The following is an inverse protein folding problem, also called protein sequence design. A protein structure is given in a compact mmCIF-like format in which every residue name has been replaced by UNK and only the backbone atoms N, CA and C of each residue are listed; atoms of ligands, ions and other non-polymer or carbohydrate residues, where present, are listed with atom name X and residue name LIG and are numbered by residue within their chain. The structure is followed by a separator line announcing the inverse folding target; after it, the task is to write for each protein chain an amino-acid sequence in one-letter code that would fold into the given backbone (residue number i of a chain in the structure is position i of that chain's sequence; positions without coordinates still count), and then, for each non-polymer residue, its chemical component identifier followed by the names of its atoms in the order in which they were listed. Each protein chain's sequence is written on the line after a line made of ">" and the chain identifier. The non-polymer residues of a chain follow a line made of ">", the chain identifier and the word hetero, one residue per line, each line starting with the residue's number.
data_IF_861850983391
#
_entry.id   IF_861850983391
#
_cell.length_a   1.000
_cell.length_b   1.000
_cell.length_c   1.000
_cell.angle_alpha   90.00
_cell.angle_beta   90.00
_cell.angle_gamma   90.00
#
_symmetry.space_group_name_H-M   'P 1'
#
loop_
_entity.id
_entity.type
_entity.pdbx_description
1 polymer ?
#
# COMPACT_ATOMS: atom_id res chain seq x y z
N UNK A 1 27.18 -6.73 19.50
CA UNK A 1 26.18 -7.15 18.67
C UNK A 1 25.61 -6.08 17.59
N UNK A 2 25.57 -5.94 16.78
CA UNK A 2 24.46 -4.89 15.87
C UNK A 2 23.54 -5.00 15.76
N UNK A 3 22.38 -4.35 16.30
CA UNK A 3 20.71 -4.45 16.63
C UNK A 3 20.78 -5.07 14.60
N UNK A 4 19.42 -6.10 14.99
CA UNK A 4 18.99 -6.71 13.48
C UNK A 4 18.03 -5.41 12.84
N UNK A 5 18.19 -5.39 11.36
CA UNK A 5 17.30 -4.69 10.68
C UNK A 5 15.90 -4.57 10.74
N UNK A 6 15.04 -4.11 11.20
CA UNK A 6 13.41 -4.16 11.65
C UNK A 6 12.97 -4.52 10.12
N UNK A 7 12.19 -4.93 9.51
CA UNK A 7 11.67 -4.77 8.54
C UNK A 7 10.41 -4.76 8.86
N UNK A 8 9.20 -3.90 8.45
CA UNK A 8 7.53 -3.97 8.58
C UNK A 8 7.14 -4.58 7.60
N UNK A 9 6.78 -5.39 7.60
CA UNK A 9 5.32 -6.26 6.50
C UNK A 9 4.15 -6.34 6.74
N UNK A 10 3.11 -5.94 5.65
CA UNK A 10 1.48 -5.78 5.55
C UNK A 10 1.34 -7.25 5.47
N UNK A 11 0.81 -7.80 6.27
CA UNK A 11 -0.45 -8.99 6.35
C UNK A 11 -0.94 -9.10 5.35
N UNK A 12 -1.52 -10.41 4.52
CA UNK A 12 -2.43 -10.59 3.46
C UNK A 12 -2.46 -10.72 1.80
N UNK A 13 -2.75 -9.60 1.30
CA UNK A 13 -2.31 -10.24 -0.45
C UNK A 13 -0.75 -10.18 -0.39
N UNK A 14 -0.18 -8.59 -0.57
CA UNK A 14 1.36 -8.22 -0.37
C UNK A 14 2.31 -9.00 0.11
N UNK A 15 1.67 -9.94 1.12
CA UNK A 15 2.81 -10.45 1.94
C UNK A 15 3.05 -11.69 1.00
N UNK A 16 2.22 -12.14 -0.44
CA UNK A 16 2.39 -13.45 -1.32
C UNK A 16 3.17 -13.00 -2.12
N UNK A 17 3.13 -11.85 -2.51
CA UNK A 17 3.68 -11.11 -3.70
C UNK A 17 5.36 -10.90 -3.44
N UNK A 18 5.58 -10.38 -2.30
CA UNK A 18 7.00 -9.63 -1.54
C UNK A 18 7.58 -11.34 -1.26
N UNK A 19 7.08 -12.26 -0.95
CA UNK A 19 8.14 -13.45 -0.59
C UNK A 19 9.10 -13.98 -2.05
N UNK A 20 7.98 -14.13 -3.37
CA UNK A 20 9.23 -14.33 -4.21
C UNK A 20 9.72 -13.08 -4.43
N UNK A 21 9.84 -11.77 -4.24
CA UNK A 21 10.75 -10.98 -4.58
C UNK A 21 11.77 -10.83 -3.50
N UNK A 22 11.47 -10.95 -2.15
CA UNK A 22 12.69 -11.62 -0.76
C UNK A 22 13.35 -12.67 -1.15
N UNK A 23 13.01 -13.74 -2.05
CA UNK A 23 13.97 -14.92 -2.49
C UNK A 23 14.66 -14.59 -3.33
N UNK A 24 14.46 -13.75 -5.19
CA UNK A 24 15.13 -13.63 -5.88
C UNK A 24 15.99 -12.21 -5.25
N UNK A 25 15.73 -11.55 -4.28
CA UNK A 25 17.00 -10.56 -3.86
C UNK A 25 17.98 -11.41 -2.79
N UNK A 26 17.89 -12.78 -2.78
CA UNK A 26 18.85 -13.82 -2.03
C UNK A 26 18.38 -13.48 -0.20
N UNK A 27 17.28 -13.08 -0.06
CA UNK A 27 16.95 -12.25 1.48
C UNK A 27 16.48 -13.71 1.63
N UNK A 28 16.22 -14.03 3.28
CA UNK A 28 15.75 -15.60 4.12
C UNK A 28 14.74 -15.09 4.38
N UNK A 29 13.53 -16.03 3.46
CA UNK A 29 12.18 -15.34 3.15
C UNK A 29 11.68 -16.48 4.02
N UNK A 30 12.64 -17.37 4.84
CA UNK A 30 11.28 -18.73 6.22
C UNK A 30 10.82 -17.60 6.74
N UNK A 31 10.95 -16.70 7.71
CA UNK A 31 10.11 -16.29 8.50
C UNK A 31 9.08 -16.08 7.78
N UNK A 32 8.61 -15.07 6.93
CA UNK A 32 7.77 -14.66 5.73
C UNK A 32 6.44 -15.74 5.69
N UNK A 33 7.51 -16.75 5.31
CA UNK A 33 6.13 -18.31 5.16
C UNK A 33 5.65 -18.84 6.42
N UNK A 34 6.52 -19.00 7.32
CA UNK A 34 5.99 -19.96 8.71
C UNK A 34 4.22 -19.10 8.85
N UNK A 35 3.66 -20.64 9.42
CA UNK A 35 2.44 -20.26 9.28
C UNK A 35 2.19 -20.28 11.14
N UNK A 36 3.25 -18.95 11.68
CA UNK A 36 3.43 -18.98 13.38
C UNK A 36 2.49 -17.39 13.50
N UNK A 37 2.06 -17.27 14.61
CA UNK A 37 1.06 -16.54 15.01
C UNK A 37 2.20 -15.08 15.69
N UNK A 38 3.50 -15.10 15.89
CA UNK A 38 4.62 -14.73 16.29
C UNK A 38 4.45 -13.47 15.15
N UNK A 39 4.15 -12.06 15.40
CA UNK A 39 4.06 -10.92 15.08
C UNK A 39 5.40 -10.60 14.92
N UNK A 40 6.91 -10.62 15.36
CA UNK A 40 8.14 -10.55 15.25
C UNK A 40 9.07 -11.75 14.98
N UNK A 41 9.75 -12.01 13.63
CA UNK A 41 10.18 -13.14 13.60
C UNK A 41 11.60 -12.67 12.65
N UNK A 42 12.77 -13.46 13.41
CA UNK A 42 13.92 -13.04 13.17
C UNK A 42 14.10 -14.18 11.90
N UNK A 43 15.76 -13.41 11.39
CA UNK A 43 16.10 -14.68 10.34
C UNK A 43 16.87 -15.69 10.68
N UNK A 44 17.35 -16.10 10.22
CA UNK A 44 18.27 -17.28 10.42
C UNK A 44 19.57 -16.74 10.89
N UNK A 45 20.02 -16.00 10.39
CA UNK A 45 21.21 -15.32 10.54
C UNK A 45 21.65 -14.28 11.36
N UNK A 46 20.21 -13.93 11.70
CA UNK A 46 19.86 -12.85 12.71
C UNK A 46 20.32 -11.01 12.51
N UNK A 47 20.47 -11.30 11.06
CA UNK A 47 21.25 -10.06 10.40
C UNK A 47 19.51 -8.98 10.41
N UNK A 48 18.04 -9.26 9.99
CA UNK A 48 17.08 -8.98 9.98
C UNK A 48 16.04 -9.67 11.22
N UNK A 49 15.19 -8.71 11.22
CA UNK A 49 13.69 -9.37 11.84
C UNK A 49 12.58 -8.79 10.90
N UNK A 50 11.48 -9.57 10.57
CA UNK A 50 10.50 -9.08 10.01
C UNK A 50 8.97 -8.86 10.90
N UNK A 51 8.27 -7.52 11.08
CA UNK A 51 7.21 -7.80 12.20
C UNK A 51 6.46 -7.19 11.33
N UNK A 52 5.21 -7.54 11.55
CA UNK A 52 3.91 -8.66 10.68
C UNK A 52 2.56 -7.22 11.12
N UNK A 53 2.17 -6.35 10.27
CA UNK A 53 1.50 -5.28 10.55
C UNK A 53 0.18 -5.29 9.64
N UNK A 54 -0.71 -5.06 10.04
CA UNK A 54 -1.89 -4.57 9.22
C UNK A 54 -1.30 -3.88 7.88
N UNK A 55 -1.79 -3.33 6.79
CA UNK A 55 -1.33 -2.74 6.01
C UNK A 55 -1.09 -0.65 6.28
N UNK A 56 -2.12 -0.68 6.87
CA UNK A 56 -2.32 0.77 7.27
C UNK A 56 -1.63 1.33 8.19
N UNK A 57 -0.84 0.17 9.53
CA UNK A 57 0.38 0.47 10.18
C UNK A 57 1.65 0.72 10.08
N UNK A 58 1.88 0.12 8.78
CA UNK A 58 3.20 -0.19 8.46
C UNK A 58 3.86 1.23 8.33
N UNK A 59 3.44 2.37 7.62
CA UNK A 59 3.99 3.65 7.26
C UNK A 59 4.11 4.13 8.93
N UNK A 60 3.20 3.98 9.78
CA UNK A 60 3.58 4.55 11.54
C UNK A 60 4.63 4.09 11.77
N UNK A 61 4.98 2.46 11.96
CA UNK A 61 6.06 1.90 12.62
C UNK A 61 7.34 2.12 11.99
N UNK A 62 7.16 2.41 10.50
CA UNK A 62 8.76 3.15 9.92
C UNK A 62 9.04 4.56 10.26
N UNK A 63 7.75 5.51 10.72
CA UNK A 63 8.20 6.95 10.81
C UNK A 63 8.69 7.22 12.13
N UNK A 64 8.05 6.21 13.16
CA UNK A 64 8.54 6.52 14.55
C UNK A 64 10.12 5.78 14.50
N UNK A 65 10.76 4.81 13.66
CA UNK A 65 11.63 4.06 13.91
C UNK A 65 11.58 2.76 14.77
N UNK A 66 10.29 2.18 14.60
CA UNK A 66 9.83 0.88 15.38
C UNK A 66 10.56 0.01 14.47
N UNK A 67 10.30 0.40 13.33
CA UNK A 67 10.61 -0.23 11.97
C UNK A 67 11.54 0.21 11.35
N UNK A 68 12.90 0.12 11.08
CA UNK A 68 14.09 0.60 9.89
C UNK A 68 13.38 0.57 8.68
N UNK A 69 12.64 -0.26 7.70
CA UNK A 69 12.23 -0.52 6.32
C UNK A 69 11.23 -0.48 6.47
N UNK A 70 9.82 -0.90 5.67
CA UNK A 70 8.49 -1.51 5.78
C UNK A 70 7.98 -1.51 3.90
N UNK A 71 7.26 -2.27 3.92
CA UNK A 71 6.45 -2.75 2.30
C UNK A 71 4.76 -1.86 2.88
N UNK A 72 4.84 -0.62 1.90
CA UNK A 72 3.65 -0.21 1.85
C UNK A 72 3.11 0.32 0.56
N UNK A 73 1.59 -0.02 0.39
CA UNK A 73 0.80 0.33 -0.99
C UNK A 73 1.06 2.07 -1.07
N UNK A 74 1.70 2.42 -2.55
CA UNK A 74 1.34 4.09 -2.57
C UNK A 74 -0.03 4.56 -2.22
N UNK A 75 -1.40 3.91 -2.13
CA UNK A 75 -2.31 4.35 -2.19
C UNK A 75 -2.12 5.28 -0.55
N UNK A 76 -1.87 3.93 0.13
CA UNK A 76 -1.32 4.42 2.04
C UNK A 76 -0.61 5.63 2.22
N UNK A 77 0.50 5.35 1.42
CA UNK A 77 1.47 6.46 1.42
C UNK A 77 0.92 7.95 0.97
N UNK A 78 -0.09 8.18 -0.17
CA UNK A 78 -0.58 9.39 -0.71
C UNK A 78 -1.58 9.82 0.60
N UNK A 79 -2.54 9.02 1.17
CA UNK A 79 -3.49 9.02 1.73
C UNK A 79 -3.00 9.69 3.28
N UNK A 80 -2.12 9.14 3.82
CA UNK A 80 -1.85 9.79 4.91
C UNK A 80 -0.55 10.70 5.42
N UNK A 81 0.30 10.80 3.99
CA UNK A 81 1.43 11.82 4.11
C UNK A 81 2.71 11.93 5.16
N UNK A 82 2.77 10.70 5.57
CA UNK A 82 4.02 10.25 6.22
C UNK A 82 5.42 10.92 6.10
N UNK A 83 6.28 11.15 6.50
CA UNK A 83 7.44 11.26 6.68
C UNK A 83 8.88 10.50 6.59
N UNK A 84 8.76 9.55 5.00
CA UNK A 84 9.44 8.68 5.22
C UNK A 84 10.50 8.84 3.68
N UNK A 85 11.47 7.99 3.70
CA UNK A 85 11.74 7.60 2.27
C UNK A 85 11.32 6.71 1.22
N UNK A 86 10.97 6.90 0.17
CA UNK A 86 10.43 5.80 -0.45
C UNK A 86 11.32 5.26 -1.71
N UNK A 87 12.61 4.83 -1.36
CA UNK A 87 14.14 4.23 -2.04
C UNK A 87 13.50 3.42 -3.57
N UNK A 88 12.54 2.87 -3.47
CA UNK A 88 12.30 1.61 -4.35
C UNK A 88 10.26 1.29 -4.52
N UNK A 89 10.51 1.10 -5.71
CA UNK A 89 9.23 0.73 -6.34
C UNK A 89 9.43 -0.64 -6.15
N UNK A 90 8.81 -1.58 -5.35
CA UNK A 90 8.61 -3.06 -5.75
C UNK A 90 8.09 -3.51 -6.56
N UNK A 91 7.36 -3.05 -7.76
CA UNK A 91 6.42 -3.41 -8.37
C UNK A 91 5.57 -4.22 -8.67
N UNK A 92 5.25 -4.64 -7.11
CA UNK A 92 3.96 -5.76 -6.74
C UNK A 92 2.69 -5.13 -6.24
N UNK A 93 2.06 -5.28 -5.99
CA UNK A 93 0.53 -5.19 -5.51
C UNK A 93 0.03 -4.11 -6.02
N UNK A 94 0.32 -3.90 -7.71
CA UNK A 94 -0.61 -3.66 -8.23
C UNK A 94 -1.56 -3.27 -8.84
N UNK A 95 -2.09 -1.92 -8.78
CA UNK A 95 -3.83 -1.64 -8.72
C UNK A 95 -3.61 -0.13 -9.20
N UNK A 96 -5.01 -0.21 -9.18
CA UNK A 96 -5.54 1.77 -9.40
C UNK A 96 -6.55 1.97 -8.36
N UNK A 97 -6.27 3.19 -8.23
CA UNK A 97 -7.29 3.78 -7.58
C UNK A 97 -8.41 4.80 -8.50
N UNK A 98 -9.39 4.43 -8.76
CA UNK A 98 -10.61 4.71 -9.09
C UNK A 98 -11.84 5.91 -8.49
N UNK A 99 -12.20 6.27 -10.07
CA UNK A 99 -13.65 6.83 -8.89
C UNK A 99 -14.54 5.87 -10.14
N UNK A 100 -15.63 5.40 -9.54
CA UNK A 100 -16.05 4.40 -10.02
C UNK A 100 -17.80 4.53 -9.64
N UNK A 101 -18.69 4.45 -9.92
CA UNK A 101 -20.49 4.79 -9.37
C UNK A 101 -21.20 3.36 -10.08
N UNK A 102 -22.38 3.44 -9.86
CA UNK A 102 -23.71 2.96 -10.67
C UNK A 102 -23.19 3.29 -12.13
N UNK A 103 -24.32 2.19 -13.01
CA UNK A 103 -24.35 2.21 -14.30
C UNK A 103 -25.29 3.11 -14.50
N UNK A 104 -24.84 4.52 -15.69
CA UNK A 104 -26.06 5.57 -15.43
C UNK A 104 -25.82 6.01 -15.31
N UNK A 105 -24.98 6.22 -13.88
CA UNK A 105 -25.09 7.34 -13.01
C UNK A 105 -25.30 8.86 -13.38
N UNK A 106 -26.17 9.82 -13.23
CA UNK A 106 -25.99 11.02 -13.46
C UNK A 106 -25.45 11.49 -11.93
N UNK A 107 -23.92 12.51 -12.32
CA UNK A 107 -23.44 12.87 -11.12
C UNK A 107 -23.45 13.86 -11.31
N UNK A 108 -24.18 14.74 -9.50
CA UNK A 108 -24.47 15.94 -9.66
C UNK A 108 -23.62 16.79 -9.76
N UNK A 109 -23.35 18.01 -9.76
CA UNK A 109 -22.55 19.35 -8.85
C UNK A 109 -22.19 19.36 -8.24
N UNK A 110 -22.69 18.80 -6.68
CA UNK A 110 -22.06 18.62 -5.83
C UNK A 110 -22.21 17.08 -5.38
N UNK A 111 -21.34 16.17 -5.17
CA UNK A 111 -21.45 14.66 -5.63
C UNK A 111 -20.94 14.56 -3.66
N UNK A 112 -21.41 13.47 -3.53
CA UNK A 112 -21.15 12.98 -2.61
C UNK A 112 -20.49 11.21 -2.85
N UNK A 113 -19.13 11.18 -2.22
CA UNK A 113 -18.31 10.27 -2.82
C UNK A 113 -17.52 9.80 -1.19
N UNK A 114 -18.11 8.24 -1.21
CA UNK A 114 -18.00 7.77 -0.18
C UNK A 114 -16.02 6.71 -0.22
N UNK A 115 -15.28 6.42 0.53
CA UNK A 115 -13.96 6.07 0.55
C UNK A 115 -13.21 5.55 1.50
N UNK A 116 -12.13 5.21 1.26
CA UNK A 116 -11.41 4.65 2.49
C UNK A 116 -10.07 5.95 2.59
N UNK A 117 -9.73 6.78 1.38
CA UNK A 117 -9.06 7.46 1.28
C UNK A 117 -9.74 9.06 1.27
N UNK A 118 -10.10 9.90 2.13
CA UNK A 118 -10.39 10.60 1.96
C UNK A 118 -9.80 12.08 1.90
N UNK A 119 -8.69 12.22 1.58
CA UNK A 119 -7.60 12.88 1.37
C UNK A 119 -7.42 12.67 -0.12
N UNK A 120 -7.05 11.22 -0.77
CA UNK A 120 -6.67 11.41 -1.91
C UNK A 120 -8.08 11.93 -2.74
N UNK A 121 -9.38 11.11 -2.59
CA UNK A 121 -10.35 11.97 -3.27
C UNK A 121 -10.51 13.39 -3.07
N UNK A 122 -10.62 13.94 -1.67
CA UNK A 122 -10.59 15.93 -1.80
C UNK A 122 -9.65 16.20 -2.43
N UNK A 123 -8.63 16.00 -3.03
CA UNK A 123 -7.76 16.49 -3.58
C UNK A 123 -7.85 15.99 -5.32
N UNK A 124 -8.53 15.06 -5.68
CA UNK A 124 -8.43 14.56 -6.88
C UNK A 124 -10.31 15.69 -7.35
N UNK A 125 -10.56 15.73 -6.50
CA UNK A 125 -12.07 16.32 -6.89
C UNK A 125 -11.48 17.95 -6.81
N UNK A 126 -11.20 18.89 -6.01
CA UNK A 126 -10.27 19.76 -6.22
C UNK A 126 -9.87 20.07 -7.35
N UNK A 127 -9.02 19.28 -8.09
CA UNK A 127 -7.89 19.34 -8.90
C UNK A 127 -8.62 19.49 -9.82
N UNK A 128 -10.30 19.13 -9.99
CA UNK A 128 -11.28 19.30 -11.51
C UNK A 128 -11.89 20.75 -11.42
N UNK A 129 -11.88 21.37 -10.24
CA UNK A 129 -12.63 22.23 -9.73
C UNK A 129 -14.44 22.02 -9.37
N UNK A 130 -14.35 20.80 -8.90
CA UNK A 130 -15.62 19.68 -8.29
C UNK A 130 -15.15 19.75 -7.34
N UNK A 131 -16.35 20.28 -6.29
CA UNK A 131 -17.08 20.74 -4.86
C UNK A 131 -17.33 19.23 -4.52
N UNK A 132 -16.55 18.26 -3.81
CA UNK A 132 -17.47 16.81 -3.27
C UNK A 132 -17.65 17.00 -2.15
N UNK A 133 -18.61 16.17 -1.51
CA UNK A 133 -18.84 15.80 -0.03
C UNK A 133 -18.12 14.37 0.11
N UNK A 134 -16.97 14.06 1.12
CA UNK A 134 -16.65 13.20 0.76
C UNK A 134 -16.82 12.31 2.53
N UNK A 135 -17.20 10.94 2.16
CA UNK A 135 -17.60 10.34 3.10
C UNK A 135 -16.32 9.27 3.47
N UNK A 136 -15.78 8.98 4.74
CA UNK A 136 -14.99 8.20 5.07
C UNK A 136 -15.56 6.61 5.47
N UNK A 137 -15.21 5.76 4.69
CA UNK A 137 -15.58 4.64 4.32
C UNK A 137 -14.58 3.43 4.52
N UNK A 138 -14.51 2.97 5.87
CA UNK A 138 -13.26 2.06 6.27
C UNK A 138 -13.06 0.67 5.73
N UNK A 139 -14.51 -0.13 4.91
CA UNK A 139 -14.23 -1.22 4.46
C UNK A 139 -15.83 -1.24 3.47
N UNK A 140 -15.88 -1.95 2.71
CA UNK A 140 -17.50 -2.10 2.10
C UNK A 140 -17.48 -0.98 1.23
N UNK A 141 -16.86 -0.46 0.98
CA UNK A 141 -17.32 1.27 0.01
C UNK A 141 -17.94 0.24 -1.53
N UNK A 142 -18.10 -0.49 -1.70
CA UNK A 142 -18.75 -0.49 -3.11
C UNK A 142 -20.44 -0.64 -2.81
N UNK A 143 -20.79 -0.92 -1.42
CA UNK A 143 -22.03 -1.00 -0.60
C UNK A 143 -22.60 0.77 -0.71
N UNK A 144 -21.84 1.70 -0.75
CA UNK A 144 -22.61 2.97 -0.78
C UNK A 144 -23.64 3.71 -1.63
N UNK A 145 -22.85 3.35 -2.96
CA UNK A 145 -23.92 3.63 -4.07
C UNK A 145 -25.05 3.16 -4.11
N UNK A 146 -24.86 1.91 -3.84
CA UNK A 146 -26.50 1.19 -3.66
C UNK A 146 -27.11 1.41 -2.19
N UNK A 147 -26.79 1.66 -1.17
CA UNK A 147 -27.91 1.95 -0.53
C UNK A 147 -28.09 3.45 -0.14
N UNK A 148 -27.64 4.39 -1.29
CA UNK A 148 -28.04 5.50 -1.59
C UNK A 148 -27.04 6.91 -0.31
N UNK A 149 -26.22 5.66 -0.14
CA UNK A 149 -24.95 6.59 1.20
C UNK A 149 -24.17 7.90 0.18
N UNK A 150 -23.89 7.54 -1.07
CA UNK A 150 -22.67 7.98 -2.03
C UNK A 150 -23.40 8.06 -3.43
N UNK A 151 -22.87 9.00 -4.15
CA UNK A 151 -23.21 8.90 -5.30
C UNK A 151 -22.56 7.85 -6.32
N UNK A 152 -20.76 8.22 -5.83
CA UNK A 152 -19.47 7.71 -6.33
C UNK A 152 -18.65 7.24 -5.34
N UNK A 153 -17.96 6.41 -5.31
CA UNK A 153 -16.93 6.16 -4.78
C UNK A 153 -15.56 6.09 -5.08
N UNK A 154 -14.51 6.55 -3.96
CA UNK A 154 -12.63 6.30 -4.88
C UNK A 154 -12.59 5.16 -3.90
N UNK A 155 -11.90 4.01 -4.88
CA UNK A 155 -11.31 2.73 -4.08
C UNK A 155 -10.76 2.31 -5.19
N UNK A 156 -9.86 1.77 -4.30
CA UNK A 156 -8.94 0.57 -5.44
C UNK A 156 -9.31 -0.44 -6.24
N UNK A 157 -9.07 -0.53 -7.44
CA UNK A 157 -9.71 -1.90 -8.12
C UNK A 157 -8.32 -2.43 -8.86
N UNK A 158 -8.30 -4.01 -8.85
CA UNK A 158 -7.45 -4.85 -9.37
C UNK A 158 -8.11 -5.48 -10.76
N UNK A 159 -8.93 -6.49 -10.71
CA UNK A 159 -9.51 -6.82 -11.60
C UNK A 159 -10.89 -6.11 -12.15
N UNK A 160 -11.56 -5.02 -11.13
CA UNK A 160 -12.77 -4.92 -11.61
C UNK A 160 -13.65 -5.69 -10.94
N UNK A 161 -13.52 -6.94 -10.52
CA UNK A 161 -14.76 -7.84 -10.51
C UNK A 161 -15.89 -7.40 -9.18
N UNK A 162 -15.27 -7.20 -8.31
CA UNK A 162 -16.16 -6.54 -7.05
C UNK A 162 -16.88 -5.50 -7.37
N UNK A 163 -16.37 -4.44 -8.24
CA UNK A 163 -17.64 -3.10 -9.19
C UNK A 163 -18.09 -3.94 -9.90
N UNK A 164 -18.07 -5.03 -10.96
CA UNK A 164 -19.03 -5.40 -11.50
C UNK A 164 -20.31 -6.66 -11.26
N UNK A 165 -19.76 -6.91 -10.17
CA UNK A 165 -20.66 -8.20 -9.20
C UNK A 165 -21.30 -6.72 -8.46
N UNK A 166 -21.24 -5.65 -7.98
CA UNK A 166 -22.38 -4.76 -7.68
C UNK A 166 -22.94 -3.60 -8.45
N UNK A 167 -22.11 -4.39 -10.10
CA UNK A 167 -22.85 -2.88 -11.10
C UNK A 167 -22.44 -1.93 -10.65
N UNK A 168 -21.52 -1.80 -10.62
CA UNK A 168 -20.76 -0.66 -10.36
C UNK A 168 -19.48 -0.20 -11.78
N UNK A 169 -19.27 0.72 -12.39
CA UNK A 169 -18.52 0.87 -13.33
C UNK A 169 -17.18 1.97 -13.18
N UNK A 170 -16.21 1.64 -13.98
CA UNK A 170 -14.96 3.08 -13.41
C UNK A 170 -15.10 3.91 -14.50
N UNK A 171 -15.57 5.10 -14.29
CA UNK A 171 -15.78 6.08 -14.50
C UNK A 171 -14.21 7.05 -15.32
N UNK A 172 -13.40 6.71 -13.73
CA UNK A 172 -12.04 7.21 -14.43
C UNK A 172 -11.01 6.68 -13.37
N UNK A 173 -9.72 6.83 -13.73
CA UNK A 173 -8.39 6.48 -13.27
C UNK A 173 -7.86 7.66 -12.36
N UNK A 174 -7.79 7.48 -10.98
CA UNK A 174 -7.11 8.79 -10.31
C UNK A 174 -5.65 8.54 -10.37
N UNK A 175 -5.28 7.58 -9.80
CA UNK A 175 -3.81 6.71 -9.71
C UNK A 175 -3.07 5.60 -10.14
N UNK A 176 -2.73 5.57 -10.39
CA UNK A 176 -1.52 3.97 -10.33
C UNK A 176 -1.06 3.77 -9.08
N UNK A 177 -1.43 2.37 -8.35
CA UNK A 177 -0.58 1.75 -7.53
C UNK A 177 -0.09 0.67 -7.82
N UNK A 178 1.22 0.79 -6.79
CA UNK A 178 2.12 -0.26 -6.73
C UNK A 178 2.65 -0.39 -5.12
N UNK A 179 3.51 -1.18 -5.00
CA UNK A 179 4.04 -1.30 -3.56
C UNK A 179 5.57 -1.03 -3.37
N UNK A 180 5.66 0.41 -2.15
CA UNK A 180 6.52 0.34 -2.20
C UNK A 180 7.46 0.40 -1.34
N UNK A 181 9.01 0.02 -1.24
CA UNK A 181 10.11 -0.25 0.21
C UNK A 181 9.99 1.52 0.77
N UNK A 182 9.67 2.09 1.83
CA UNK A 182 10.05 2.93 2.61
C UNK A 182 11.11 2.58 3.77
N UNK A 183 11.40 3.47 3.85
CA UNK A 183 12.65 3.47 5.36
C UNK A 183 12.54 4.97 5.86
N UNK A 184 12.66 4.32 7.08
CA UNK A 184 12.76 5.68 8.30
C UNK A 184 13.88 6.62 8.07
N UNK A 185 14.13 8.19 7.88
CA UNK A 185 14.68 8.90 7.93
C UNK A 185 15.96 8.48 8.79
N UNK A 186 16.39 8.58 9.63
CA UNK A 186 17.25 8.64 10.71
C UNK A 186 17.86 6.87 10.14
N UNK A 187 17.19 5.64 10.36
CA UNK A 187 17.71 4.25 9.84
C UNK A 187 18.45 4.69 8.54
N UNK A 188 17.93 5.30 7.51
CA UNK A 188 17.94 5.27 6.44
C UNK A 188 19.78 6.15 6.25
N UNK A 189 19.85 6.76 6.92
CA UNK A 189 21.35 7.78 7.12
C UNK A 189 21.95 6.77 7.90
N UNK A 190 21.81 7.00 9.33
CA UNK A 190 22.77 6.53 10.67
C UNK A 190 22.93 4.72 10.04
N UNK A 191 22.05 3.47 9.42
CA UNK A 191 22.42 2.23 8.92
C UNK A 191 22.53 2.33 7.25
N UNK A 192 22.88 3.28 6.64
CA UNK A 192 23.01 3.42 5.12
C UNK A 192 24.11 2.25 4.70
N UNK A 193 25.16 1.88 5.25
CA UNK A 193 25.92 0.41 5.24
C UNK A 193 25.31 -0.86 5.13
N UNK A 194 24.25 -0.84 6.11
CA UNK A 194 23.19 -2.22 5.90
C UNK A 194 22.16 -1.97 4.98
N UNK A 195 21.43 -0.50 4.82
CA UNK A 195 20.29 -0.50 3.62
C UNK A 195 20.50 -0.41 2.76
N UNK A 196 21.66 0.32 1.85
CA UNK A 196 22.21 0.87 0.49
C UNK A 196 22.22 -0.91 0.23
N UNK A 197 22.40 -1.55 0.30
CA UNK A 197 23.05 -2.54 -0.24
C UNK A 197 21.84 -3.75 -0.38
N UNK A 198 21.00 -3.61 0.45
CA UNK A 198 19.76 -4.27 0.57
C UNK A 198 18.90 -3.42 -0.47
N UNK A 199 18.65 -2.18 -0.50
CA UNK A 199 17.78 -1.86 -1.60
C UNK A 199 18.08 -1.99 -2.78
N UNK A 200 19.52 -2.28 -3.34
CA UNK A 200 20.16 -2.56 -4.33
C UNK A 200 19.74 -3.98 -4.84
N UNK A 201 20.19 -5.18 -4.07
CA UNK A 201 19.70 -6.52 -3.92
C UNK A 201 17.90 -6.54 -4.52
N UNK A 202 17.35 -5.66 -3.62
CA UNK A 202 15.63 -5.67 -4.14
C UNK A 202 15.30 -5.62 -5.49
N UNK A 203 15.99 -3.80 -6.03
CA UNK A 203 16.22 -3.48 -6.70
C UNK A 203 16.33 -4.28 -8.43
N UNK A 204 17.46 -5.28 -8.17
CA UNK A 204 18.15 -6.45 -8.87
C UNK A 204 16.91 -7.53 -9.25
N UNK A 205 16.16 -7.38 -8.45
CA UNK A 205 15.25 -8.48 -8.05
C UNK A 205 13.90 -8.13 -8.69
N UNK A 206 13.88 -7.00 -8.42
CA UNK A 206 12.51 -6.47 -9.35
C UNK A 206 12.91 -6.35 -10.97
N UNK A 207 13.91 -5.97 -11.29
CA UNK A 207 13.99 -5.80 -13.00
C UNK A 207 14.12 -7.34 -13.54
N UNK A 208 14.46 -8.52 -12.48
CA UNK A 208 14.45 -9.65 -13.05
C UNK A 208 12.91 -10.46 -13.25
N UNK A 209 11.83 -9.52 -13.01
CA UNK A 209 10.76 -10.25 -12.84
C UNK A 209 9.80 -10.30 -14.59
N UNK A 210 10.16 -9.43 -14.83
CA UNK A 210 10.01 -8.86 -16.53
C UNK A 210 10.73 -9.46 -17.45
N UNK A 211 11.32 -10.34 -17.29
CA UNK A 211 11.78 -11.60 -18.22
C UNK A 211 11.57 -13.28 -18.24
#
# INVERSE_FOLDING_TARGET
>A
MTKPLTIAVPKGRILKDLIPLVRRAGLDSTPLEENDRRLVRPTADGAFRYVFLKPDDVPTYVEYGAADLGVSGRDTLLERRHDLYTPLDLGIGRCRLVVAGPEDTEVPDLPRVATKYPRIAGDHFASKGVVAEIIPVHGSVELAPLVGLSHLIVDIVETGSTLRENRLEVLETVTEVSTQLIANRASYKLRSDVIRPLVERLRAATAGAGR
#
